data_IF_388013970276
#
_entry.id   IF_388013970276
#
_cell.length_a   1.000
_cell.length_b   1.000
_cell.length_c   1.000
_cell.angle_alpha   90.00
_cell.angle_beta   90.00
_cell.angle_gamma   90.00
#
_symmetry.space_group_name_H-M   'P 1'
#
loop_
_entity.id
_entity.type
_entity.pdbx_description
1 polymer ?
#
# COMPACT_ATOMS: atom_id res chain seq x y z
N UNK A 1 -1.43 -25.47 -26.38
CA UNK A 1 -0.96 -26.41 -25.58
C UNK A 1 0.78 -26.01 -25.86
N UNK A 2 1.36 -25.54 -24.75
CA UNK A 2 2.30 -24.36 -24.35
C UNK A 2 2.50 -24.44 -22.85
N UNK A 3 2.69 -26.02 -22.21
CA UNK A 3 3.28 -25.86 -20.67
C UNK A 3 4.42 -26.92 -20.66
N UNK A 4 5.18 -26.56 -19.90
CA UNK A 4 7.11 -26.59 -20.03
C UNK A 4 7.59 -26.95 -18.40
N UNK A 5 6.58 -26.52 -17.40
CA UNK A 5 6.78 -26.16 -16.06
C UNK A 5 5.71 -27.32 -14.98
N UNK A 6 7.15 -28.36 -14.56
CA UNK A 6 6.50 -29.76 -13.60
C UNK A 6 6.19 -28.72 -12.23
N UNK A 7 4.98 -28.68 -11.87
CA UNK A 7 4.71 -27.92 -10.62
C UNK A 7 5.26 -28.92 -9.70
N UNK A 8 6.20 -28.47 -8.42
CA UNK A 8 5.96 -28.70 -7.32
C UNK A 8 4.67 -29.09 -6.42
N UNK A 9 4.19 -29.21 -6.60
CA UNK A 9 2.40 -29.41 -5.83
C UNK A 9 2.79 -30.29 -4.99
N UNK A 10 3.13 -29.44 -3.34
CA UNK A 10 3.42 -30.12 -1.98
C UNK A 10 2.12 -28.98 -1.81
N UNK A 11 0.68 -29.67 -1.67
CA UNK A 11 -0.89 -29.10 -1.33
C UNK A 11 -1.32 -27.91 -1.25
N UNK A 12 -1.03 -27.42 -3.05
CA UNK A 12 -2.52 -27.12 -3.60
C UNK A 12 -3.00 -27.47 -4.36
N UNK A 13 -4.05 -28.29 -4.04
CA UNK A 13 -5.44 -28.78 -4.69
C UNK A 13 -5.64 -28.16 -6.26
N UNK A 14 -5.49 -29.11 -7.01
CA UNK A 14 -6.07 -28.47 -8.50
C UNK A 14 -6.49 -27.61 -8.88
N UNK A 15 -6.32 -26.36 -8.09
CA UNK A 15 -7.23 -25.23 -8.51
C UNK A 15 -7.01 -24.65 -9.97
N UNK A 16 -8.34 -24.48 -10.80
CA UNK A 16 -7.49 -23.40 -12.38
C UNK A 16 -7.06 -22.39 -12.71
N UNK A 17 -7.18 -21.44 -11.12
CA UNK A 17 -6.99 -20.38 -10.98
C UNK A 17 -5.70 -19.76 -11.05
N UNK A 18 -4.87 -20.52 -9.72
CA UNK A 18 -3.41 -20.21 -9.34
C UNK A 18 -3.03 -22.06 -9.94
N UNK A 19 -2.40 -21.77 -11.07
CA UNK A 19 -1.76 -22.33 -11.49
C UNK A 19 -0.30 -23.11 -11.68
N UNK A 20 0.42 -22.63 -10.86
CA UNK A 20 1.71 -22.59 -10.21
C UNK A 20 1.76 -21.67 -9.50
N UNK A 21 3.02 -21.94 -8.12
CA UNK A 21 3.51 -21.69 -7.21
C UNK A 21 4.98 -22.16 -6.31
N UNK A 22 5.70 -20.97 -6.92
CA UNK A 22 7.09 -21.31 -6.89
C UNK A 22 7.29 -20.61 -5.45
N UNK A 23 8.62 -20.45 -4.71
CA UNK A 23 9.31 -19.71 -3.57
C UNK A 23 10.55 -19.87 -3.14
N UNK A 24 11.56 -19.03 -3.30
CA UNK A 24 13.01 -18.80 -3.59
C UNK A 24 13.27 -18.14 -2.19
N UNK A 25 14.39 -18.57 -1.36
CA UNK A 25 15.11 -18.37 -0.26
C UNK A 25 16.18 -18.79 0.16
N UNK A 26 17.05 -19.34 -1.65
CA UNK A 26 18.35 -19.22 -1.12
C UNK A 26 19.15 -18.42 -1.27
N UNK A 27 18.78 -17.39 -1.71
CA UNK A 27 19.48 -16.17 -1.52
C UNK A 27 19.31 -15.35 0.00
N UNK A 28 18.32 -15.61 0.34
CA UNK A 28 18.08 -15.04 1.74
C UNK A 28 18.87 -15.95 2.55
N UNK A 29 18.86 -17.16 2.56
CA UNK A 29 19.63 -18.03 3.71
C UNK A 29 21.18 -17.99 3.71
N UNK A 30 21.48 -18.00 2.03
CA UNK A 30 22.67 -17.34 1.88
C UNK A 30 23.16 -15.62 2.44
N UNK A 31 22.97 -14.59 2.49
CA UNK A 31 22.69 -13.30 3.02
C UNK A 31 22.74 -13.46 4.62
N UNK A 32 21.61 -13.91 4.87
CA UNK A 32 21.03 -13.78 6.53
C UNK A 32 20.95 -14.69 7.21
N UNK A 33 21.48 -16.14 6.65
CA UNK A 33 21.49 -17.21 7.78
C UNK A 33 20.11 -17.96 7.22
N UNK A 34 19.54 -19.07 7.88
CA UNK A 34 18.50 -19.71 7.92
C UNK A 34 17.55 -18.57 8.50
N UNK A 35 16.18 -19.16 7.83
CA UNK A 35 14.91 -18.47 8.54
C UNK A 35 14.22 -18.88 9.38
N UNK A 36 14.56 -17.88 11.07
CA UNK A 36 14.21 -18.43 12.16
C UNK A 36 12.30 -18.03 12.36
N UNK A 37 11.96 -19.22 12.19
CA UNK A 37 10.53 -18.77 11.90
C UNK A 37 9.54 -19.05 13.41
N UNK A 38 10.19 -19.18 14.68
CA UNK A 38 9.72 -18.81 15.66
C UNK A 38 9.50 -17.72 15.91
N UNK A 39 10.06 -16.50 15.75
CA UNK A 39 9.96 -14.98 16.12
C UNK A 39 9.24 -14.33 15.18
N UNK A 40 9.30 -14.60 14.20
CA UNK A 40 8.25 -14.62 12.34
C UNK A 40 7.50 -15.39 12.55
N UNK A 41 5.84 -14.75 12.02
CA UNK A 41 5.03 -15.66 11.51
C UNK A 41 5.12 -16.01 9.80
N UNK A 42 6.02 -17.00 9.66
CA UNK A 42 6.41 -16.72 8.26
C UNK A 42 6.23 -18.57 7.63
N UNK A 43 5.67 -19.15 6.69
CA UNK A 43 5.59 -20.18 5.68
C UNK A 43 6.91 -20.50 5.28
N UNK A 44 7.88 -21.65 5.22
CA UNK A 44 8.50 -22.15 4.13
C UNK A 44 8.01 -22.58 2.93
N UNK A 45 7.00 -21.64 2.22
CA UNK A 45 6.02 -22.35 1.17
C UNK A 45 6.22 -20.87 -0.10
N UNK A 46 5.19 -21.64 -0.89
CA UNK A 46 4.68 -20.19 -1.95
C UNK A 46 2.96 -19.57 -0.95
N UNK A 47 3.46 -19.79 0.39
CA UNK A 47 1.85 -18.95 1.57
C UNK A 47 2.17 -17.78 1.44
N UNK A 48 1.58 -16.95 1.33
CA UNK A 48 1.75 -15.59 1.73
C UNK A 48 1.39 -14.92 3.45
N UNK A 49 2.29 -14.92 4.24
CA UNK A 49 2.27 -14.62 5.79
C UNK A 49 1.39 -12.84 5.79
N UNK A 50 1.82 -12.49 5.14
CA UNK A 50 1.84 -10.97 4.91
C UNK A 50 0.63 -9.65 4.59
N UNK A 51 0.34 -10.64 3.32
CA UNK A 51 -0.71 -9.89 2.62
C UNK A 51 -0.45 -9.37 1.55
N UNK A 52 0.91 -8.72 1.04
CA UNK A 52 1.00 -8.37 -0.27
C UNK A 52 0.57 -8.33 -1.67
N UNK A 53 1.30 -10.45 -1.45
CA UNK A 53 1.24 -10.40 -2.67
C UNK A 53 -0.10 -10.85 -2.79
N UNK A 54 -1.21 -11.29 -2.08
CA UNK A 54 -2.57 -11.51 -1.82
C UNK A 54 -3.23 -10.44 -3.08
N UNK A 55 -2.98 -9.34 -1.88
CA UNK A 55 -3.85 -8.05 -2.63
C UNK A 55 -3.30 -8.04 -3.95
N UNK A 56 -1.90 -7.63 -4.30
CA UNK A 56 -1.46 -6.89 -6.07
C UNK A 56 -1.80 -8.38 -6.46
N UNK A 57 -1.86 -9.92 -6.39
CA UNK A 57 -2.66 -10.78 -7.52
C UNK A 57 -3.86 -11.09 -7.24
N UNK A 58 -5.03 -10.64 -6.50
CA UNK A 58 -6.24 -10.39 -6.61
C UNK A 58 -6.53 -8.99 -7.64
N UNK A 59 -5.85 -7.71 -7.04
CA UNK A 59 -6.10 -6.87 -7.86
C UNK A 59 -5.60 -6.90 -9.33
N UNK A 60 -4.67 -7.86 -9.96
CA UNK A 60 -4.72 -8.24 -11.21
C UNK A 60 -5.64 -9.45 -11.56
N UNK A 61 -6.04 -10.18 -11.32
CA UNK A 61 -6.75 -11.25 -11.50
C UNK A 61 -7.71 -12.36 -10.67
N UNK A 62 -7.94 -10.95 -9.50
CA UNK A 62 -8.57 -11.75 -8.72
C UNK A 62 -10.35 -12.26 -9.07
N UNK A 63 -10.77 -13.71 -9.07
CA UNK A 63 -12.20 -13.74 -9.51
C UNK A 63 -13.12 -12.86 -8.78
N UNK A 64 -14.25 -12.81 -9.35
CA UNK A 64 -15.44 -11.79 -8.78
C UNK A 64 -15.54 -12.66 -7.46
N UNK A 65 -16.11 -11.79 -6.43
CA UNK A 65 -16.31 -12.21 -4.69
C UNK A 65 -17.56 -11.34 -4.43
N UNK A 66 -18.31 -11.30 -4.32
CA UNK A 66 -19.79 -10.70 -3.85
C UNK A 66 -19.65 -10.66 -2.46
N UNK A 67 -20.20 -9.25 -2.05
CA UNK A 67 -19.62 -8.98 -0.05
C UNK A 67 -18.68 -8.62 0.35
N UNK A 68 -18.00 -8.11 -0.97
CA UNK A 68 -16.41 -8.02 0.10
C UNK A 68 -16.02 -6.28 0.23
N UNK A 69 -16.00 -6.64 1.12
CA UNK A 69 -15.42 -5.47 2.30
C UNK A 69 -14.31 -5.46 3.14
N UNK A 70 -13.92 -4.02 3.69
CA UNK A 70 -13.22 -4.31 4.74
C UNK A 70 -13.97 -3.58 5.86
N UNK A 71 -14.11 -4.69 6.75
CA UNK A 71 -15.70 -4.10 7.93
C UNK A 71 -16.36 -3.32 7.79
N UNK A 72 -17.30 -3.50 6.72
CA UNK A 72 -18.14 -3.00 5.95
C UNK A 72 -17.95 -1.91 4.89
N UNK A 73 -16.31 -1.21 5.18
CA UNK A 73 -16.22 -0.45 4.37
C UNK A 73 -15.92 -0.59 2.79
N UNK A 74 -16.16 -0.03 1.61
CA UNK A 74 -16.04 -0.44 0.20
C UNK A 74 -17.03 -1.35 -0.21
N UNK A 75 -18.11 -1.46 0.42
CA UNK A 75 -18.99 -2.78 0.01
C UNK A 75 -19.04 -3.25 -1.18
N UNK A 76 -19.30 -4.28 -1.74
CA UNK A 76 -19.61 -4.43 -3.29
C UNK A 76 -18.92 -5.80 -4.08
N UNK A 77 -18.85 -5.71 -5.16
CA UNK A 77 -18.11 -7.22 -5.80
C UNK A 77 -16.52 -6.95 -6.30
N UNK A 78 -15.98 -7.51 -5.05
CA UNK A 78 -14.00 -6.93 -5.70
C UNK A 78 -13.84 -8.24 -6.72
N UNK A 79 -12.95 -7.70 -7.82
CA UNK A 79 -12.85 -8.18 -8.46
C UNK A 79 -11.16 -7.63 -9.11
N UNK A 80 -10.23 -8.38 -10.11
CA UNK A 80 -8.92 -7.72 -10.49
C UNK A 80 -9.66 -7.33 -11.95
N UNK A 81 -8.07 -7.37 -12.31
CA UNK A 81 -8.73 -6.53 -13.61
C UNK A 81 -8.69 -7.47 -15.06
N UNK A 82 -8.15 -8.69 -14.76
CA UNK A 82 -8.74 -9.38 -15.84
C UNK A 82 -9.13 -10.93 -14.81
N UNK A 83 -10.36 -11.23 -14.51
CA UNK A 83 -10.70 -12.59 -13.48
C UNK A 83 -10.64 -13.86 -14.14
N UNK A 84 -10.66 -13.76 -15.10
CA UNK A 84 -10.53 -15.42 -16.48
C UNK A 84 -9.06 -15.65 -16.54
N UNK A 85 -7.74 -14.61 -16.08
CA UNK A 85 -6.28 -14.82 -16.30
C UNK A 85 -6.11 -16.46 -15.32
N UNK A 86 -4.97 -16.79 -15.84
CA UNK A 86 -4.55 -17.80 -14.49
C UNK A 86 -3.44 -16.93 -14.08
N UNK A 87 -2.90 -17.50 -12.47
CA UNK A 87 -1.72 -16.91 -11.94
C UNK A 87 -0.71 -18.42 -11.62
N UNK A 88 0.20 -17.29 -11.73
CA UNK A 88 1.61 -18.03 -11.31
C UNK A 88 2.09 -17.10 -10.50
N UNK A 89 2.59 -17.99 -9.36
CA UNK A 89 2.99 -17.55 -8.07
C UNK A 89 4.26 -17.49 -7.82
N UNK A 90 5.30 -16.45 -7.72
CA UNK A 90 6.52 -16.45 -7.40
C UNK A 90 7.00 -15.73 -6.14
N UNK A 91 7.16 -16.60 -4.91
CA UNK A 91 7.10 -15.51 -3.51
C UNK A 91 9.16 -15.78 -4.03
N UNK A 92 9.27 -14.53 -3.44
CA UNK A 92 10.67 -13.98 -3.24
C UNK A 92 10.71 -12.85 -2.11
N UNK A 93 9.80 -12.49 -1.43
CA UNK A 93 9.81 -11.49 -0.28
C UNK A 93 9.57 -12.18 0.95
N UNK A 94 9.97 -11.98 1.92
CA UNK A 94 9.75 -12.84 3.53
C UNK A 94 9.08 -11.71 4.21
N UNK A 95 8.72 -12.23 5.62
CA UNK A 95 7.86 -11.51 6.76
C UNK A 95 8.93 -10.02 7.20
N UNK A 96 10.52 -10.62 6.83
CA UNK A 96 11.10 -9.67 7.58
C UNK A 96 11.50 -8.40 6.32
N UNK A 97 10.65 -8.61 5.49
CA UNK A 97 10.79 -7.22 5.02
C UNK A 97 11.94 -7.43 3.40
N UNK A 98 12.52 -8.69 3.75
CA UNK A 98 13.50 -8.74 2.56
C UNK A 98 13.22 -9.34 1.23
N UNK A 99 13.82 -9.18 0.06
CA UNK A 99 13.66 -9.73 -0.64
C UNK A 99 14.84 -9.71 -1.47
N UNK A 100 15.62 -11.33 -2.09
CA UNK A 100 17.05 -11.18 -2.17
C UNK A 100 17.20 -10.99 -3.99
N UNK A 101 18.19 -10.13 -4.40
CA UNK A 101 18.55 -9.99 -5.56
C UNK A 101 18.70 -11.56 -5.89
N UNK A 102 19.63 -12.70 -5.50
CA UNK A 102 19.47 -13.79 -5.98
C UNK A 102 18.21 -14.80 -6.35
N UNK A 103 17.22 -14.15 -5.55
CA UNK A 103 15.68 -14.62 -4.85
C UNK A 103 14.50 -14.00 -6.49
N UNK A 104 15.09 -12.91 -6.42
CA UNK A 104 14.23 -12.31 -7.63
C UNK A 104 14.70 -12.80 -8.99
N UNK A 105 16.20 -12.83 -9.15
CA UNK A 105 16.56 -13.37 -10.69
C UNK A 105 16.37 -14.75 -10.77
N UNK A 106 15.94 -15.38 -10.01
CA UNK A 106 15.47 -16.99 -9.72
C UNK A 106 13.96 -17.59 -10.25
N UNK A 107 13.35 -16.22 -9.66
CA UNK A 107 11.54 -15.99 -9.98
C UNK A 107 11.96 -15.87 -11.49
N UNK A 108 12.33 -14.61 -11.64
CA UNK A 108 12.34 -14.25 -13.64
C UNK A 108 12.82 -15.23 -14.01
N UNK A 109 13.92 -15.91 -14.09
CA UNK A 109 14.02 -17.26 -15.17
C UNK A 109 13.34 -18.35 -15.25
N UNK A 110 12.79 -18.40 -13.54
CA UNK A 110 11.68 -19.41 -13.97
C UNK A 110 10.48 -19.91 -14.11
N UNK A 111 9.98 -17.75 -14.05
CA UNK A 111 8.63 -17.46 -15.06
C UNK A 111 8.94 -17.39 -16.61
N UNK A 112 9.95 -17.12 -17.44
CA UNK A 112 10.42 -16.78 -18.34
C UNK A 112 9.97 -18.08 -19.18
N UNK A 113 11.24 -19.55 -18.28
CA UNK A 113 10.60 -20.54 -18.47
C UNK A 113 9.29 -21.40 -18.54
N UNK A 114 8.81 -21.05 -17.32
CA UNK A 114 7.61 -21.36 -17.56
C UNK A 114 6.21 -21.25 -18.15
N UNK A 115 7.00 -19.87 -19.06
CA UNK A 115 5.95 -19.31 -20.58
C UNK A 115 4.80 -18.25 -19.67
N UNK A 116 5.17 -17.55 -19.10
CA UNK A 116 3.93 -16.31 -18.54
C UNK A 116 4.13 -15.23 -19.71
N UNK A 117 2.79 -14.98 -19.97
CA UNK A 117 2.46 -13.87 -20.77
C UNK A 117 3.03 -12.28 -20.32
N UNK A 118 2.50 -12.52 -18.49
CA UNK A 118 2.85 -11.02 -17.91
C UNK A 118 3.55 -10.81 -16.74
N UNK A 119 4.58 -10.54 -16.37
CA UNK A 119 5.00 -10.04 -15.06
C UNK A 119 4.15 -8.95 -14.64
N UNK A 120 3.60 -8.96 -12.80
CA UNK A 120 3.60 -7.97 -12.17
C UNK A 120 4.51 -8.25 -10.86
N UNK A 121 5.55 -6.93 -11.16
CA UNK A 121 6.20 -6.56 -10.03
C UNK A 121 6.36 -5.77 -9.01
N UNK A 122 5.53 -5.75 -8.41
CA UNK A 122 5.63 -4.60 -6.96
C UNK A 122 6.70 -4.51 -6.02
N UNK A 123 7.89 -4.87 -6.90
CA UNK A 123 9.22 -4.47 -5.93
C UNK A 123 10.03 -3.46 -6.28
N UNK A 124 11.24 -2.87 -5.47
CA UNK A 124 11.92 -2.10 -6.06
C UNK A 124 12.74 -1.91 -5.21
N UNK A 125 13.83 -0.66 -5.30
CA UNK A 125 14.89 -0.23 -4.65
C UNK A 125 14.69 0.92 -4.72
N UNK A 126 14.86 1.46 -3.43
CA UNK A 126 15.30 3.17 -3.11
C UNK A 126 16.42 4.12 -3.91
N UNK A 127 16.26 5.30 -4.50
CA UNK A 127 17.81 5.60 -5.26
C UNK A 127 18.81 5.63 -3.56
N UNK A 128 19.95 5.79 -4.15
CA UNK A 128 20.40 5.77 -5.78
C UNK A 128 20.41 4.60 -6.44
N UNK A 129 20.05 4.95 -7.93
CA UNK A 129 19.71 3.89 -8.77
C UNK A 129 20.90 2.98 -9.08
N UNK A 130 21.29 1.67 -9.07
CA UNK A 130 22.62 1.02 -9.82
C UNK A 130 22.16 0.99 -10.97
N UNK A 131 23.37 0.77 -11.92
CA UNK A 131 23.00 0.50 -13.74
C UNK A 131 22.10 -0.69 -13.81
N UNK A 132 21.48 -0.22 -15.11
CA UNK A 132 20.82 -1.08 -15.61
C UNK A 132 21.65 -2.86 -15.43
N UNK A 133 22.70 -3.16 -15.22
CA UNK A 133 23.29 -4.22 -15.59
C UNK A 133 23.86 -4.89 -14.10
N UNK A 134 23.25 -3.62 -13.46
CA UNK A 134 23.44 -4.13 -11.96
C UNK A 134 22.28 -4.57 -10.86
N UNK A 135 21.20 -3.33 -11.89
CA UNK A 135 19.79 -3.62 -10.91
C UNK A 135 19.05 -5.26 -11.44
N UNK A 136 19.11 -6.08 -10.38
CA UNK A 136 18.10 -7.24 -10.41
C UNK A 136 16.96 -7.19 -11.24
N UNK A 137 15.95 -6.14 -10.75
CA UNK A 137 15.16 -6.12 -11.76
C UNK A 137 14.57 -5.53 -13.12
N UNK A 138 16.21 -4.79 -13.48
CA UNK A 138 16.66 -4.14 -14.56
C UNK A 138 16.71 -5.48 -15.47
N UNK A 139 17.81 -6.35 -15.19
CA UNK A 139 18.42 -7.51 -15.93
C UNK A 139 17.31 -8.62 -16.19
N UNK A 140 16.33 -8.98 -14.70
CA UNK A 140 15.63 -10.03 -15.07
C UNK A 140 14.05 -9.40 -15.95
N UNK A 141 13.87 -8.47 -15.60
CA UNK A 141 12.76 -7.74 -17.16
C UNK A 141 13.18 -7.18 -18.52
N UNK A 142 14.56 -7.21 -18.57
CA UNK A 142 15.11 -6.96 -19.59
C UNK A 142 15.02 -9.12 -20.64
N UNK A 143 15.44 -9.69 -19.20
CA UNK A 143 15.55 -10.84 -20.51
C UNK A 143 14.13 -11.64 -20.36
N UNK A 144 13.02 -11.55 -20.13
CA UNK A 144 11.83 -11.18 -19.78
C UNK A 144 11.10 -10.45 -21.51
N UNK A 145 11.38 -9.20 -21.20
CA UNK A 145 10.70 -8.58 -22.61
C UNK A 145 11.42 -8.89 -23.99
N UNK A 146 13.03 -9.36 -23.80
CA UNK A 146 13.46 -10.21 -25.00
C UNK A 146 12.61 -11.48 -25.15
N UNK A 147 12.09 -11.94 -24.59
CA UNK A 147 11.49 -12.85 -24.91
C UNK A 147 9.77 -13.27 -25.21
N UNK A 148 9.47 -11.63 -25.12
CA UNK A 148 7.91 -11.21 -26.14
C UNK A 148 6.86 -11.23 -24.01
N UNK A 149 7.84 -11.33 -23.35
CA UNK A 149 7.12 -10.99 -21.74
C UNK A 149 6.61 -9.52 -21.25
N UNK A 150 5.61 -9.15 -21.58
CA UNK A 150 5.62 -7.80 -21.25
C UNK A 150 5.57 -7.90 -19.41
N UNK A 151 6.52 -6.85 -19.02
CA UNK A 151 6.80 -6.57 -17.44
C UNK A 151 6.14 -5.34 -16.96
N UNK A 152 5.22 -5.30 -16.02
CA UNK A 152 4.36 -4.78 -15.29
C UNK A 152 5.29 -4.01 -13.58
N UNK A 153 5.78 -3.02 -13.68
CA UNK A 153 6.57 -2.64 -12.03
C UNK A 153 6.01 -0.98 -11.63
N UNK A 154 5.83 -1.23 -10.39
CA UNK A 154 5.58 -0.27 -9.17
C UNK A 154 7.07 1.29 -9.54
N UNK A 155 6.13 2.16 -9.87
CA UNK A 155 7.08 3.70 -10.15
C UNK A 155 8.15 3.97 -8.24
N UNK A 156 7.37 3.78 -7.36
CA UNK A 156 7.71 3.72 -5.97
C UNK A 156 7.33 4.48 -5.40
N UNK A 157 7.33 4.43 -3.81
CA UNK A 157 6.57 5.36 -3.15
C UNK A 157 7.34 6.73 -2.34
N UNK A 158 8.20 7.20 -2.68
CA UNK A 158 9.52 8.16 -2.47
C UNK A 158 8.87 9.16 -2.73
N UNK A 159 8.05 9.80 -3.29
CA UNK A 159 7.15 11.02 -3.80
C UNK A 159 7.00 12.24 -2.52
N UNK A 160 6.91 13.18 -2.47
CA UNK A 160 6.29 14.36 -4.30
C UNK A 160 7.79 14.56 -4.76
N UNK A 161 8.78 14.49 -4.00
CA UNK A 161 9.88 15.41 -5.01
C UNK A 161 10.17 14.72 -5.97
N UNK A 162 10.91 15.10 -7.11
CA UNK A 162 11.03 14.86 -7.94
C UNK A 162 12.51 14.03 -8.04
N UNK A 163 13.01 13.27 -9.09
CA UNK A 163 14.31 12.09 -9.10
C UNK A 163 14.16 11.18 -7.86
N UNK A 164 12.74 10.57 -7.62
CA UNK A 164 12.22 9.63 -6.80
C UNK A 164 11.80 8.15 -7.21
N UNK A 165 11.68 8.18 -8.68
CA UNK A 165 11.23 7.34 -9.37
C UNK A 165 12.28 5.58 -9.44
N UNK A 166 11.98 4.55 -9.30
CA UNK A 166 12.54 3.31 -8.92
C UNK A 166 11.94 2.18 -10.80
N UNK A 167 12.10 1.90 -11.08
CA UNK A 167 12.37 0.89 -11.97
C UNK A 167 12.19 1.67 -13.22
N UNK A 168 13.25 2.10 -13.42
CA UNK A 168 13.15 2.97 -14.32
C UNK A 168 13.80 2.47 -16.10
N UNK A 169 14.21 1.32 -16.35
CA UNK A 169 14.40 0.54 -17.35
C UNK A 169 13.45 0.91 -18.83
N UNK A 170 13.66 1.26 -19.93
CA UNK A 170 13.13 1.52 -20.79
C UNK A 170 12.35 0.50 -21.36
N UNK A 171 12.27 -0.60 -21.22
CA UNK A 171 11.84 -1.85 -21.73
C UNK A 171 10.61 -2.31 -20.33
N UNK A 172 10.72 -1.64 -19.59
CA UNK A 172 9.66 -1.93 -18.04
C UNK A 172 8.35 -0.64 -18.36
N UNK A 173 7.28 -1.40 -18.18
CA UNK A 173 5.75 -0.47 -18.02
C UNK A 173 5.90 0.09 -16.49
N UNK A 174 6.28 1.37 -16.37
CA UNK A 174 6.61 1.72 -14.25
C UNK A 174 5.32 2.75 -15.12
N UNK A 175 4.27 1.83 -13.39
CA UNK A 175 3.18 2.69 -13.15
C UNK A 175 3.17 3.43 -12.11
N UNK A 176 2.74 5.00 -12.21
CA UNK A 176 2.64 6.17 -11.10
C UNK A 176 0.86 5.41 -10.36
N UNK A 177 0.75 5.68 -9.01
CA UNK A 177 -0.61 5.80 -8.06
C UNK A 177 -1.45 6.79 -8.36
N UNK A 178 -2.83 6.36 -8.36
CA UNK A 178 -3.85 7.90 -8.63
C UNK A 178 -4.99 7.62 -7.49
N UNK A 179 -5.20 8.49 -7.48
CA UNK A 179 -6.70 8.62 -6.47
C UNK A 179 -7.72 7.66 -7.29
N UNK A 180 -9.35 7.29 -6.32
CA UNK A 180 -10.04 7.65 -7.46
C UNK A 180 -11.42 8.01 -6.41
N UNK A 181 -12.51 8.30 -7.02
CA UNK A 181 -13.99 8.87 -6.58
C UNK A 181 -14.18 8.73 -5.34
N UNK A 182 -13.62 7.92 -4.70
CA UNK A 182 -13.84 7.35 -3.38
C UNK A 182 -13.30 7.49 -2.28
N UNK A 183 -13.78 7.82 -1.05
CA UNK A 183 -13.60 8.10 0.06
C UNK A 183 -13.77 7.74 1.36
N UNK A 184 -13.03 7.90 2.55
CA UNK A 184 -14.18 7.01 3.68
C UNK A 184 -13.67 8.36 4.81
N UNK A 185 -15.02 8.68 5.29
CA UNK A 185 -15.46 10.16 6.19
C UNK A 185 -16.05 9.27 7.42
N UNK A 186 -15.14 10.34 8.62
CA UNK A 186 -15.73 10.05 9.77
C UNK A 186 -16.29 11.53 10.48
N UNK A 187 -17.74 11.42 11.14
CA UNK A 187 -17.66 12.72 11.91
C UNK A 187 -17.02 13.26 13.14
N UNK A 188 -16.37 14.15 13.42
CA UNK A 188 -15.81 14.41 14.47
C UNK A 188 -17.03 15.40 15.11
N UNK A 189 -17.43 15.34 16.22
CA UNK A 189 -17.96 15.82 17.40
C UNK A 189 -17.25 16.57 18.09
N UNK A 190 -17.29 17.89 18.55
CA UNK A 190 -16.98 18.43 19.49
C UNK A 190 -17.74 18.64 20.73
N UNK A 191 -17.43 18.78 22.04
CA UNK A 191 -18.25 19.01 23.14
C UNK A 191 -18.65 20.29 23.16
N UNK A 192 -18.52 21.34 22.29
CA UNK A 192 -19.35 22.69 21.82
C UNK A 192 -20.63 22.63 20.81
N UNK A 193 -20.83 20.93 20.44
CA UNK A 193 -21.44 20.82 19.57
C UNK A 193 -21.10 21.22 17.73
N UNK A 194 -19.73 21.79 18.19
CA UNK A 194 -19.63 22.38 16.61
C UNK A 194 -18.97 20.92 15.54
N UNK A 195 -19.09 20.03 14.30
CA UNK A 195 -18.92 19.05 13.89
C UNK A 195 -18.15 19.36 12.86
N UNK A 196 -17.14 18.34 12.57
CA UNK A 196 -16.38 18.33 11.65
C UNK A 196 -16.04 17.33 10.58
N UNK A 197 -15.54 16.71 9.85
CA UNK A 197 -15.01 15.53 9.07
C UNK A 197 -13.76 15.73 8.97
N UNK A 198 -13.61 13.80 8.60
CA UNK A 198 -12.04 13.38 8.65
C UNK A 198 -12.23 12.28 8.07
N UNK A 199 -11.07 12.06 7.61
CA UNK A 199 -11.04 10.41 6.94
C UNK A 199 -10.24 9.27 8.04
N UNK A 200 -10.65 8.21 7.80
CA UNK A 200 -10.45 6.82 8.74
C UNK A 200 -10.96 5.88 7.97
N UNK A 201 -10.45 5.00 8.35
CA UNK A 201 -10.94 3.16 8.25
C UNK A 201 -11.52 2.59 9.21
N UNK A 202 -11.06 3.37 10.52
CA UNK A 202 -11.58 2.96 11.86
C UNK A 202 -13.28 2.97 11.92
N UNK A 203 -14.03 1.48 11.80
CA UNK A 203 -14.78 1.52 11.64
C UNK A 203 -15.73 0.99 12.89
N UNK A 204 -15.38 0.74 14.04
CA UNK A 204 -15.36 -0.17 15.38
C UNK A 204 -14.64 0.09 16.77
N UNK A 205 -15.18 0.54 18.05
CA UNK A 205 -14.96 0.15 19.36
C UNK A 205 -15.21 1.23 19.89
N UNK A 206 -15.91 2.60 19.48
CA UNK A 206 -16.26 3.63 20.29
C UNK A 206 -16.95 4.81 19.76
N UNK A 207 -18.07 4.32 18.80
CA UNK A 207 -19.10 5.26 17.99
C UNK A 207 -20.06 5.90 19.06
N UNK A 208 -19.97 7.03 18.94
CA UNK A 208 -20.59 7.53 19.81
C UNK A 208 -20.34 8.01 21.36
N UNK A 209 -19.01 7.59 21.87
CA UNK A 209 -18.56 7.68 23.25
C UNK A 209 -17.84 9.23 23.31
N UNK A 210 -17.85 9.85 24.39
CA UNK A 210 -17.03 11.48 24.42
C UNK A 210 -15.95 10.94 25.16
N UNK A 211 -14.66 10.86 24.86
CA UNK A 211 -13.46 10.85 25.20
C UNK A 211 -13.02 12.64 25.44
N UNK A 212 -11.88 12.57 26.31
CA UNK A 212 -11.32 13.90 26.82
C UNK A 212 -10.02 13.99 25.80
N UNK A 213 -9.90 15.18 25.10
CA UNK A 213 -9.53 15.61 23.89
C UNK A 213 -7.96 16.37 24.67
N UNK A 214 -6.69 16.16 24.13
CA UNK A 214 -5.62 16.96 24.39
C UNK A 214 -5.13 17.52 23.31
N UNK A 215 -4.21 18.53 23.20
CA UNK A 215 -2.92 19.05 22.27
C UNK A 215 -1.66 17.87 22.63
N UNK A 216 -0.95 17.41 21.34
CA UNK A 216 0.00 17.06 21.48
C UNK A 216 1.24 17.61 22.74
N UNK A 217 1.44 18.22 22.01
CA UNK A 217 2.61 19.55 22.30
C UNK A 217 2.12 20.24 24.11
N UNK A 218 0.99 20.05 24.80
CA UNK A 218 0.75 19.97 26.08
C UNK A 218 0.91 19.21 26.84
N UNK A 219 1.58 18.02 26.19
CA UNK A 219 1.41 16.93 27.01
C UNK A 219 2.83 15.79 26.56
N UNK A 220 4.06 16.80 26.03
CA UNK A 220 5.40 16.09 25.74
C UNK A 220 6.04 15.76 27.24
N UNK A 221 7.00 14.48 26.79
CA UNK A 221 7.48 13.77 27.74
C UNK A 221 8.70 15.19 28.05
N UNK A 222 9.31 14.82 29.41
CA UNK A 222 10.48 15.78 30.14
C UNK A 222 11.47 15.61 28.65
N UNK A 223 11.85 14.90 28.10
CA UNK A 223 13.07 14.57 27.26
C UNK A 223 12.94 14.86 25.86
N UNK A 224 11.62 15.53 25.33
CA UNK A 224 11.30 15.53 24.11
C UNK A 224 10.97 17.37 24.20
N UNK A 225 11.40 17.11 22.66
CA UNK A 225 11.19 18.47 22.15
C UNK A 225 9.43 18.90 21.86
N UNK A 226 9.72 20.04 21.88
CA UNK A 226 7.87 20.16 21.86
C UNK A 226 7.45 20.00 20.42
N UNK A 227 8.14 20.16 19.44
CA UNK A 227 7.86 19.66 17.85
C UNK A 227 7.70 18.49 17.77
N UNK A 228 8.61 17.47 18.43
CA UNK A 228 8.36 15.84 18.83
C UNK A 228 7.34 15.69 18.85
N UNK A 229 6.73 16.62 20.50
CA UNK A 229 5.67 16.33 20.84
C UNK A 229 4.44 16.52 19.99
N UNK A 230 4.16 17.93 19.36
CA UNK A 230 3.30 18.23 18.52
C UNK A 230 3.32 16.65 17.14
N UNK A 231 4.29 16.47 16.81
CA UNK A 231 4.02 15.06 15.67
C UNK A 231 3.58 14.08 16.20
N UNK A 232 3.74 13.88 17.23
CA UNK A 232 3.48 12.33 18.19
C UNK A 232 4.54 11.12 17.51
N UNK A 233 6.01 12.07 17.54
CA UNK A 233 6.87 11.37 17.61
C UNK A 233 7.26 10.30 18.72
N UNK A 234 8.03 9.17 17.99
CA UNK A 234 7.97 7.64 19.23
C UNK A 234 8.63 8.41 20.40
N UNK A 235 8.25 7.95 21.60
CA UNK A 235 8.44 8.54 22.53
C UNK A 235 8.30 9.96 23.31
N UNK A 236 7.98 10.97 22.42
CA UNK A 236 7.43 12.06 22.72
C UNK A 236 6.70 12.25 23.67
N UNK A 237 5.22 11.66 24.41
CA UNK A 237 4.53 11.80 24.80
C UNK A 237 4.69 11.54 26.13
N UNK A 238 4.02 12.66 27.36
CA UNK A 238 3.65 11.99 28.53
C UNK A 238 2.48 11.29 29.13
N UNK A 239 3.27 9.42 29.20
CA UNK A 239 1.96 8.64 29.41
C UNK A 239 1.01 8.41 30.54
N UNK A 240 1.31 9.64 31.21
CA UNK A 240 0.05 9.57 32.43
C UNK A 240 -0.61 10.85 32.00
N UNK A 241 0.09 12.16 31.60
CA UNK A 241 -1.25 13.07 30.76
C UNK A 241 -1.72 12.19 29.45
N UNK A 242 -1.66 11.52 28.92
CA UNK A 242 -1.87 10.66 27.02
C UNK A 242 -3.07 9.64 27.87
N UNK A 243 -3.06 9.17 29.06
CA UNK A 243 -3.65 7.74 29.27
C UNK A 243 -5.34 8.20 29.35
N UNK A 244 -6.06 7.53 28.60
CA UNK A 244 -7.05 7.73 28.12
C UNK A 244 -7.57 8.57 27.52
N UNK A 245 -7.10 9.32 26.87
CA UNK A 245 -7.27 10.48 25.76
C UNK A 245 -6.82 10.66 24.48
N UNK A 246 -8.03 11.02 23.70
CA UNK A 246 -7.74 11.48 22.47
C UNK A 246 -6.69 12.46 22.48
N UNK A 247 -5.62 12.04 21.45
CA UNK A 247 -4.70 13.28 21.47
C UNK A 247 -4.69 14.12 19.65
N UNK A 248 -4.99 15.04 19.89
CA UNK A 248 -4.32 15.96 18.60
C UNK A 248 -3.02 16.16 18.22
N UNK A 249 -2.16 15.56 17.16
CA UNK A 249 -1.08 15.49 16.44
C UNK A 249 -0.91 16.54 15.55
N UNK A 250 -0.10 17.43 15.15
CA UNK A 250 0.09 17.69 13.99
C UNK A 250 1.21 17.54 12.96
N UNK A 251 1.29 16.85 11.52
CA UNK A 251 2.54 16.68 11.01
C UNK A 251 3.55 17.96 11.04
N UNK A 252 5.04 17.07 11.19
CA UNK A 252 5.72 18.07 11.16
C UNK A 252 6.72 17.21 9.79
N UNK A 253 7.90 18.47 9.64
CA UNK A 253 8.80 18.10 8.62
C UNK A 253 9.36 16.95 8.44
N UNK A 254 9.42 15.95 9.92
CA UNK A 254 10.40 15.31 10.32
C UNK A 254 9.07 14.15 11.05
N UNK A 255 8.10 14.29 11.27
CA UNK A 255 7.19 13.24 11.31
C UNK A 255 6.06 13.39 10.43
N UNK A 256 5.66 12.76 9.78
CA UNK A 256 4.39 12.22 8.76
C UNK A 256 3.40 11.58 8.40
N UNK A 257 4.01 10.22 9.48
CA UNK A 257 3.33 9.22 9.64
C UNK A 257 2.29 9.36 10.81
N UNK A 258 0.85 9.50 10.14
CA UNK A 258 -0.39 9.27 10.92
C UNK A 258 0.21 7.78 12.18
N UNK A 259 0.58 6.51 11.02
CA UNK A 259 0.54 5.39 11.88
C UNK A 259 1.39 5.47 13.04
N UNK A 260 2.86 6.33 12.48
CA UNK A 260 3.81 6.22 13.90
C UNK A 260 3.21 7.55 15.05
N UNK A 261 1.98 8.15 14.64
CA UNK A 261 1.66 8.70 15.56
C UNK A 261 0.95 8.19 16.64
N UNK A 262 -0.23 7.36 15.99
CA UNK A 262 -0.79 5.91 16.40
C UNK A 262 0.06 5.15 17.53
N UNK A 263 0.94 4.71 17.21
CA UNK A 263 1.89 3.92 17.68
C UNK A 263 2.52 4.26 18.79
N UNK A 264 3.02 5.86 18.86
CA UNK A 264 3.52 6.17 19.46
C UNK A 264 2.34 6.72 21.02
N UNK A 265 0.92 7.42 20.47
CA UNK A 265 -0.15 7.64 21.29
C UNK A 265 -0.45 6.16 22.18
N UNK A 266 -0.64 4.92 21.34
CA UNK A 266 -0.77 3.82 21.72
C UNK A 266 0.09 3.29 23.17
N UNK A 267 0.97 3.56 22.57
CA UNK A 267 2.44 3.16 24.01
C UNK A 267 1.88 3.88 25.44
N UNK A 268 1.78 5.15 24.99
CA UNK A 268 1.22 6.30 25.68
C UNK A 268 -0.09 6.15 26.11
N UNK A 269 -0.64 5.04 26.52
CA UNK A 269 -1.87 4.59 26.64
C UNK A 269 -3.28 5.47 26.35
N UNK A 270 -2.87 6.74 25.45
CA UNK A 270 -3.80 7.09 24.82
C UNK A 270 -5.08 6.21 23.84
N UNK A 271 -6.32 6.74 23.56
CA UNK A 271 -7.58 6.07 23.12
C UNK A 271 -7.95 6.61 21.75
N UNK A 272 -7.36 7.54 21.03
CA UNK A 272 -7.57 8.23 20.27
C UNK A 272 -6.29 8.92 19.31
N UNK A 273 -6.53 9.24 18.52
CA UNK A 273 -5.66 10.52 17.19
C UNK A 273 -6.72 10.80 16.68
N UNK A 274 -6.25 12.35 16.39
CA UNK A 274 -6.58 13.11 14.86
C UNK A 274 -5.54 13.60 14.50
N UNK A 275 -5.46 13.44 13.85
CA UNK A 275 -3.46 13.55 12.63
C UNK A 275 -4.21 15.07 11.48
N UNK A 276 -3.43 16.04 12.02
CA UNK A 276 -4.16 17.26 10.98
C UNK A 276 -2.36 17.08 10.21
N UNK A 277 -2.69 17.21 9.00
CA UNK A 277 -1.78 16.90 8.04
C UNK A 277 -2.17 17.86 6.79
N UNK A 278 -1.01 17.58 5.66
CA UNK A 278 -2.06 17.78 4.33
C UNK A 278 -2.65 16.97 3.89
N UNK A 279 -3.37 17.51 3.10
CA UNK A 279 -4.01 16.60 2.59
C UNK A 279 -3.60 15.47 1.53
N UNK A 280 -3.30 14.07 1.61
CA UNK A 280 -2.71 13.10 1.22
C UNK A 280 -3.74 12.11 0.50
N UNK A 281 -4.95 12.34 0.60
CA UNK A 281 -6.11 11.26 -0.06
C UNK A 281 -5.87 9.68 0.77
N UNK A 282 -4.60 9.69 0.88
CA UNK A 282 -4.28 8.42 1.95
C UNK A 282 -4.30 8.15 3.49
N UNK A 283 -5.21 6.98 3.59
CA UNK A 283 -5.41 7.12 5.24
C UNK A 283 -4.73 5.66 5.59
N UNK A 284 -4.14 6.32 6.86
CA UNK A 284 -3.40 5.36 7.10
C UNK A 284 -4.35 4.27 8.00
N UNK A 285 -3.54 3.17 7.71
CA UNK A 285 -4.23 2.03 8.40
C UNK A 285 -3.93 1.72 10.12
N UNK A 286 -5.00 2.09 10.38
CA UNK A 286 -4.74 2.12 12.26
C UNK A 286 -6.19 1.48 12.89
N UNK A 287 -5.74 0.03 13.59
CA UNK A 287 -6.93 -0.84 14.29
C UNK A 287 -6.71 -0.62 15.56
N UNK A 288 -6.01 -0.47 16.49
CA UNK A 288 -6.22 -0.97 18.00
C UNK A 288 -6.65 0.86 18.58
N UNK A 289 -6.01 1.72 17.62
CA UNK A 289 -6.28 3.02 17.94
C UNK A 289 -6.98 3.86 17.58
N UNK A 290 -8.42 4.46 17.31
CA UNK A 290 -8.51 5.06 15.75
C UNK A 290 -7.92 6.12 15.80
N UNK A 291 -8.10 6.29 14.57
CA UNK A 291 -6.57 7.36 13.88
C UNK A 291 -7.86 8.17 12.99
N UNK A 292 -8.08 9.43 12.98
CA UNK A 292 -8.59 10.09 12.05
C UNK A 292 -8.13 11.61 12.12
N UNK A 293 -7.53 11.35 10.32
CA UNK A 293 -7.03 12.14 9.55
C UNK A 293 -7.78 13.32 9.12
N UNK A 294 -7.63 14.74 9.43
CA UNK A 294 -7.91 15.94 8.93
C UNK A 294 -7.09 17.23 8.55
N UNK A 295 -7.23 17.92 7.42
CA UNK A 295 -6.36 18.98 7.23
C UNK A 295 -6.08 19.68 8.19
N UNK A 296 -4.89 20.80 8.21
CA UNK A 296 -4.81 21.82 9.02
C UNK A 296 -5.90 22.68 8.79
N UNK A 297 -6.72 22.88 8.56
CA UNK A 297 -7.67 23.99 8.47
C UNK A 297 -8.46 23.61 9.91
N UNK A 298 -8.83 22.43 9.48
CA UNK A 298 -9.74 21.56 10.66
C UNK A 298 -8.97 21.39 11.76
N UNK A 299 -7.23 20.68 11.34
CA UNK A 299 -6.82 20.77 13.14
C UNK A 299 -6.33 22.12 13.66
N UNK A 300 -6.58 22.89 12.87
CA UNK A 300 -6.21 24.53 13.79
C UNK A 300 -7.50 25.03 14.61
N UNK A 301 -8.59 24.30 13.94
CA UNK A 301 -10.04 24.77 14.41
C UNK A 301 -10.00 23.84 15.51
N UNK A 302 -9.79 22.88 15.90
CA UNK A 302 -9.97 21.97 17.33
C UNK A 302 -8.71 22.25 18.23
N UNK A 303 -7.89 22.61 17.80
CA UNK A 303 -6.82 22.96 18.98
C UNK A 303 -7.35 24.39 19.17
N UNK A 304 -7.89 25.58 18.97
CA UNK A 304 -8.56 26.48 18.94
C UNK A 304 -9.29 26.31 20.44
N UNK A 305 -10.61 25.23 19.65
CA UNK A 305 -11.29 24.58 20.63
C UNK A 305 -10.95 23.94 22.17
N UNK A 306 -9.54 23.23 22.26
CA UNK A 306 -8.79 22.55 23.29
C UNK A 306 -8.25 23.84 24.04
N UNK A 307 -8.23 24.95 23.35
CA UNK A 307 -7.18 26.06 24.63
C UNK A 307 -8.67 26.89 25.01
N UNK A 308 -9.64 26.63 24.17
CA UNK A 308 -11.40 27.66 24.69
C UNK A 308 -11.78 26.50 25.49
N UNK A 309 -11.56 25.68 26.21
CA UNK A 309 -12.13 24.55 27.46
C UNK A 309 -11.45 24.38 28.21
N UNK A 310 -12.20 24.04 29.18
CA UNK A 310 -11.08 23.40 30.62
C UNK A 310 -11.24 22.02 30.05
N UNK A 311 -12.61 21.40 30.00
CA UNK A 311 -12.08 19.94 30.06
C UNK A 311 -13.25 19.64 28.28
N UNK A 312 -12.20 19.79 27.03
CA UNK A 312 -12.21 19.56 25.89
C UNK A 312 -12.94 18.16 25.69
N UNK A 313 -13.84 17.89 24.73
CA UNK A 313 -13.96 16.29 24.63
C UNK A 313 -14.17 16.38 23.41
N UNK A 314 -14.12 14.91 22.90
CA UNK A 314 -14.62 14.58 21.21
C UNK A 314 -14.94 13.34 21.08
N UNK A 315 -16.04 13.17 19.82
CA UNK A 315 -16.36 11.85 19.87
C UNK A 315 -16.78 11.62 18.29
N UNK A 316 -16.13 10.53 18.17
CA UNK A 316 -15.93 10.23 16.60
C UNK A 316 -17.42 9.29 16.22
N UNK A 317 -17.72 9.51 14.88
CA UNK A 317 -18.66 8.67 14.70
C UNK A 317 -17.76 7.54 13.63
N UNK A 318 -18.54 6.71 13.01
CA UNK A 318 -17.76 5.62 12.29
C UNK A 318 -18.19 6.03 10.54
N UNK A 319 -17.08 5.18 10.72
CA UNK A 319 -16.51 5.62 8.92
C UNK A 319 -17.64 5.47 7.79
N UNK A 320 -17.92 6.08 7.01
CA UNK A 320 -18.69 5.62 6.08
C UNK A 320 -17.96 5.43 4.53
N UNK A 321 -18.33 5.13 3.57
CA UNK A 321 -18.08 5.15 2.18
C UNK A 321 -18.73 5.90 1.44
N UNK A 322 -18.19 7.19 0.93
CA UNK A 322 -18.48 7.83 0.35
C UNK A 322 -18.04 8.31 -1.41
N UNK A 323 -18.49 8.31 -2.56
CA UNK A 323 -18.58 8.08 -3.81
C UNK A 323 -19.11 9.60 -4.85
N UNK A 324 -18.18 9.86 -5.23
CA UNK A 324 -18.20 10.80 -6.26
C UNK A 324 -18.27 12.49 -5.97
N UNK A 325 -17.74 12.47 -4.17
CA UNK A 325 -17.91 13.76 -3.64
C UNK A 325 -15.82 14.07 -3.92
N UNK A 326 -15.35 13.36 -4.11
CA UNK A 326 -13.78 13.85 -4.32
C UNK A 326 -13.52 13.84 -5.63
N UNK A 327 -12.83 14.89 -5.83
CA UNK A 327 -12.55 15.20 -7.47
C UNK A 327 -11.17 14.62 -7.97
N UNK A 328 -11.23 13.28 -8.67
CA UNK A 328 -9.93 12.59 -8.90
C UNK A 328 -10.18 12.33 -10.50
N UNK A 329 -8.72 11.65 -11.04
CA UNK A 329 -7.60 11.10 -10.79
C UNK A 329 -7.00 12.22 -10.29
N UNK A 330 -6.56 12.13 -9.05
CA UNK A 330 -5.07 12.96 -8.71
C UNK A 330 -3.90 11.97 -8.67
N UNK A 331 -2.72 12.18 -8.83
CA UNK A 331 -2.00 11.87 -8.80
C UNK A 331 -1.48 11.33 -7.36
N UNK A 332 -0.93 10.28 -6.44
CA UNK A 332 -1.16 10.17 -4.65
C UNK A 332 -0.02 11.04 -5.02
N UNK A 333 0.30 11.55 -3.61
CA UNK A 333 1.02 12.40 -2.77
C UNK A 333 2.82 11.32 -2.70
N UNK A 334 2.27 10.45 -2.44
CA UNK A 334 3.49 9.38 -2.10
C UNK A 334 4.28 9.14 -3.40
N UNK A 335 3.39 8.98 -4.49
CA UNK A 335 3.94 8.03 -5.49
C UNK A 335 5.10 8.99 -6.52
N UNK A 336 5.94 7.89 -6.14
CA UNK A 336 7.50 8.77 -7.43
C UNK A 336 7.43 9.46 -8.29
N UNK A 337 8.47 10.60 -8.24
CA UNK A 337 8.28 11.20 -9.69
C UNK A 337 9.39 11.52 -10.29
N UNK A 338 9.74 11.09 -11.35
CA UNK A 338 10.68 11.38 -12.64
C UNK A 338 11.14 13.07 -12.49
N UNK A 339 12.16 13.53 -13.30
CA UNK A 339 13.37 12.23 -14.60
C UNK A 339 13.77 11.38 -13.74
N UNK A 340 14.27 10.05 -14.60
CA UNK A 340 15.09 8.99 -13.77
C UNK A 340 16.38 9.55 -13.77
N UNK A 341 16.87 8.85 -12.46
CA UNK A 341 18.54 9.36 -12.66
C UNK A 341 19.86 8.90 -13.69
N UNK A 342 18.73 7.22 -14.05
CA UNK A 342 19.87 6.61 -15.07
C UNK A 342 19.82 7.31 -16.59
N UNK A 343 18.36 8.01 -17.03
CA UNK A 343 18.27 7.77 -18.11
C UNK A 343 17.07 9.30 -18.14
N UNK A 344 17.88 10.05 -18.09
CA UNK A 344 16.78 11.69 -17.99
C UNK A 344 16.04 11.89 -18.90
N UNK A 345 16.27 11.17 -19.92
CA UNK A 345 16.20 11.76 -21.64
C UNK A 345 14.45 11.04 -21.68
N UNK A 346 14.54 9.41 -21.17
CA UNK A 346 13.24 8.65 -20.92
C UNK A 346 12.30 8.71 -20.19
N UNK A 347 11.51 9.47 -20.11
CA UNK A 347 10.01 10.12 -19.04
C UNK A 347 9.36 8.60 -18.33
N UNK A 348 9.85 8.94 -16.98
CA UNK A 348 8.87 7.87 -16.20
C UNK A 348 8.16 8.68 -15.55
N UNK A 349 7.22 8.08 -14.45
CA UNK A 349 6.34 7.10 -14.78
C UNK A 349 5.98 6.97 -16.19
N UNK A 350 5.21 5.49 -16.91
CA UNK A 350 4.60 5.34 -17.89
C UNK A 350 3.69 6.26 -18.17
N UNK A 351 2.85 5.71 -16.90
CA UNK A 351 0.98 5.73 -16.84
C UNK A 351 0.74 5.84 -15.19
N UNK A 352 -0.18 5.94 -15.47
CA UNK A 352 -0.92 6.16 -13.46
C UNK A 352 -2.14 5.31 -13.59
N UNK A 353 -2.24 4.88 -12.77
CA UNK A 353 -3.32 4.08 -12.46
C UNK A 353 -4.04 3.82 -10.82
N UNK A 354 -5.15 3.54 -10.37
CA UNK A 354 -5.38 3.23 -9.00
C UNK A 354 -4.77 2.64 -7.88
N UNK A 355 -3.80 3.27 -7.42
CA UNK A 355 -3.70 2.88 -6.55
C UNK A 355 -3.57 3.78 -4.98
N UNK A 356 -4.46 4.35 -4.56
CA UNK A 356 -4.72 4.90 -3.01
C UNK A 356 -5.87 4.18 -2.95
N UNK A 357 -6.28 3.99 -1.17
CA UNK A 357 -7.33 3.03 -0.74
C UNK A 357 -7.75 2.08 -1.65
N UNK A 358 -6.81 0.83 -2.01
CA UNK A 358 -7.32 -0.05 -3.41
C UNK A 358 -7.77 -1.04 -2.46
N UNK A 359 -9.28 -1.84 -2.77
CA UNK A 359 -9.66 -2.72 -1.61
C UNK A 359 -9.40 -4.08 -2.36
N UNK A 360 -8.62 -5.01 -1.80
CA UNK A 360 -8.38 -6.41 -2.36
C UNK A 360 -8.32 -7.69 -1.84
N UNK A 361 -8.03 -8.72 -1.83
CA UNK A 361 -8.19 -10.01 -1.36
C UNK A 361 -6.78 -9.78 -0.49
N UNK A 362 -6.65 -10.37 0.98
CA UNK A 362 -5.96 -10.06 2.00
C UNK A 362 -5.34 -11.23 2.87
N UNK A 363 -4.04 -12.34 3.19
CA UNK A 363 -4.32 -13.46 3.83
C UNK A 363 -4.64 -13.28 5.55
N UNK A 364 -5.85 -14.00 5.90
CA UNK A 364 -5.85 -14.23 7.17
C UNK A 364 -4.89 -14.37 7.74
N UNK A 365 -3.64 -14.89 7.63
CA UNK A 365 -2.29 -15.10 8.00
C UNK A 365 -2.13 -14.28 9.12
N UNK A 366 -1.70 -12.59 8.20
CA UNK A 366 -1.73 -11.77 8.37
C UNK A 366 -2.41 -11.27 10.23
N UNK A 367 -3.04 -11.70 10.40
CA UNK A 367 -3.88 -11.31 11.52
C UNK A 367 -2.85 -11.51 12.92
N UNK A 368 -1.82 -12.87 12.54
CA UNK A 368 -0.85 -13.36 13.59
C UNK A 368 0.04 -11.79 13.66
N UNK A 369 0.63 -11.46 12.59
CA UNK A 369 1.57 -9.91 12.64
C UNK A 369 0.74 -8.94 12.54
N UNK A 370 -0.33 -8.34 12.47
CA UNK A 370 -0.99 -7.81 12.23
C UNK A 370 -2.52 -7.16 13.49
N UNK A 371 -2.03 -5.82 13.87
CA UNK A 371 -3.34 -5.40 15.01
C UNK A 371 -4.90 -5.20 13.91
N UNK A 372 -4.45 -5.58 12.81
CA UNK A 372 -5.69 -5.50 11.91
C UNK A 372 -6.97 -6.92 12.57
N UNK A 373 -6.32 -7.91 12.90
CA UNK A 373 -6.96 -8.90 13.24
C UNK A 373 -7.06 -10.17 11.83
N UNK A 374 -8.30 -10.97 12.23
CA UNK A 374 -8.52 -11.38 10.59
C UNK A 374 -8.99 -10.97 9.82
N UNK A 375 -8.85 -10.60 8.54
CA UNK A 375 -9.24 -9.87 7.97
C UNK A 375 -9.15 -10.85 6.15
N UNK A 376 -10.63 -11.00 5.65
CA UNK A 376 -10.18 -11.29 4.10
C UNK A 376 -10.32 -10.26 2.97
N UNK A 377 -10.35 -9.00 3.33
CA UNK A 377 -10.03 -7.86 2.23
C UNK A 377 -9.68 -7.02 3.39
N UNK A 378 -8.69 -6.32 2.71
CA UNK A 378 -8.17 -4.93 3.30
C UNK A 378 -7.96 -3.78 1.78
N UNK A 379 -8.06 -2.65 2.41
CA UNK A 379 -7.95 -1.27 2.21
C UNK A 379 -6.44 -0.83 2.09
N UNK A 380 -5.62 -0.67 0.88
CA UNK A 380 -4.49 -0.73 1.03
C UNK A 380 -4.05 0.49 -0.31
N UNK A 381 -2.66 1.15 0.07
CA UNK A 381 -2.16 1.96 -0.69
C UNK A 381 -0.90 2.32 -1.26
N UNK A 382 -0.88 2.47 -2.20
CA UNK A 382 0.70 2.30 -3.25
C UNK A 382 0.66 2.34 -4.84
N UNK A 383 2.08 2.48 -5.13
CA UNK A 383 2.19 1.71 -6.26
C UNK A 383 2.14 0.55 -6.57
N UNK A 384 2.64 -0.15 -5.62
CA UNK A 384 1.91 -1.65 -5.38
C UNK A 384 0.89 -1.71 -5.95
N UNK A 385 -0.60 -1.25 -5.96
CA UNK A 385 -2.10 -1.45 -5.60
C UNK A 385 -2.36 -0.03 -7.19
N UNK A 386 -0.92 -0.15 -7.70
CA UNK A 386 -1.43 0.59 -9.36
C UNK A 386 -1.01 -0.57 -9.78
N UNK A 387 0.09 -1.02 -10.15
CA UNK A 387 1.08 -2.09 -10.88
C UNK A 387 0.14 -3.22 -11.23
N UNK A 388 -0.75 -3.70 -10.67
CA UNK A 388 -1.46 -5.09 -10.99
C UNK A 388 -2.77 -4.44 -11.70
N UNK A 389 -3.31 -3.40 -11.68
CA UNK A 389 -4.50 -3.12 -12.07
C UNK A 389 -3.66 -2.72 -13.98
N UNK A 390 -2.54 -2.03 -13.88
CA UNK A 390 -2.46 -2.17 -15.93
C UNK A 390 -1.70 -3.88 -15.80
N UNK A 391 -1.36 -4.32 -15.16
CA UNK A 391 -0.68 -6.07 -15.17
C UNK A 391 -2.09 -7.01 -15.47
N UNK A 392 -3.59 -6.45 -15.09
CA UNK A 392 -4.93 -6.75 -15.37
C UNK A 392 -5.25 -6.23 -16.94
N UNK A 393 -5.28 -4.77 -17.10
CA UNK A 393 -4.56 -4.56 -18.59
C UNK A 393 -4.16 -5.18 -19.39
N UNK A 394 -2.98 -5.48 -19.03
CA UNK A 394 -1.84 -6.08 -19.92
C UNK A 394 -2.56 -7.39 -20.60
N UNK A 395 -2.78 -8.29 -19.87
CA UNK A 395 -3.36 -9.32 -19.68
C UNK A 395 -4.46 -9.46 -20.44
N UNK A 396 -5.39 -8.88 -20.32
CA UNK A 396 -6.68 -8.10 -21.39
C UNK A 396 -6.29 -7.94 -23.02
N UNK A 397 -5.23 -6.98 -23.08
CA UNK A 397 -4.50 -7.02 -24.36
C UNK A 397 -3.83 -7.81 -25.12
N UNK A 398 -3.08 -9.15 -24.43
CA UNK A 398 -2.34 -9.92 -24.73
C UNK A 398 -3.34 -11.07 -25.58
N UNK A 399 -4.46 -11.03 -24.14
CA UNK A 399 -6.04 -11.78 -25.01
C UNK A 399 -6.19 -11.73 -26.41
N UNK A 400 -6.37 -10.24 -26.81
CA UNK A 400 -7.09 -9.62 -27.91
C UNK A 400 -5.86 -9.60 -28.70
N UNK A 401 -4.98 -9.08 -28.36
CA UNK A 401 -3.48 -9.51 -29.23
C UNK A 401 -2.41 -9.88 -29.17
N UNK A 402 -2.74 -11.63 -29.11
CA UNK A 402 -1.37 -12.29 -28.72
C UNK A 402 0.14 -12.31 -29.31
N UNK A 403 0.12 -11.37 -30.54
CA UNK A 403 0.94 -11.34 -31.42
C UNK A 403 1.92 -9.98 -31.00
N UNK A 404 1.60 -9.13 -30.19
CA UNK A 404 2.00 -8.19 -29.98
C UNK A 404 3.39 -8.28 -29.19
N UNK A 405 4.28 -7.34 -29.26
CA UNK A 405 5.50 -7.04 -28.58
C UNK A 405 5.18 -6.42 -27.28
N UNK A 406 6.02 -6.89 -26.23
CA UNK A 406 6.18 -6.09 -25.21
C UNK A 406 5.48 -4.29 -25.40
N UNK A 407 6.76 -3.94 -26.05
CA UNK A 407 6.66 -2.50 -26.51
C UNK A 407 6.03 -1.96 -27.12
N UNK A 408 5.12 -2.80 -27.72
CA UNK A 408 3.47 -2.79 -28.88
C UNK A 408 2.42 -2.56 -27.53
N UNK A 409 2.47 -3.17 -26.41
CA UNK A 409 1.36 -3.04 -25.93
C UNK A 409 1.68 -2.34 -24.72
N UNK A 410 2.84 -1.62 -24.30
CA UNK A 410 3.18 -0.54 -23.83
C UNK A 410 2.96 0.72 -24.14
N UNK A 411 3.39 0.93 -25.76
CA UNK A 411 2.83 2.26 -26.70
C UNK A 411 1.24 2.33 -26.27
N UNK A 412 -0.16 1.05 -26.31
CA UNK A 412 -1.25 1.15 -26.82
C UNK A 412 -1.47 1.46 -25.05
N UNK A 413 -1.06 0.95 -24.37
CA UNK A 413 -1.26 1.87 -22.67
C UNK A 413 -1.18 3.41 -22.88
N UNK A 414 0.25 3.71 -23.08
CA UNK A 414 0.67 4.68 -23.15
C UNK A 414 -0.11 5.91 -23.83
N UNK A 415 -0.55 5.72 -24.92
CA UNK A 415 -0.96 6.50 -26.27
C UNK A 415 -2.62 6.95 -26.45
N UNK A 416 -2.77 5.63 -25.11
CA UNK A 416 -4.73 5.64 -25.26
C UNK A 416 -4.62 6.13 -24.07
N UNK A 417 -3.82 6.23 -22.89
CA UNK A 417 -4.61 7.05 -21.68
C UNK A 417 -4.62 8.63 -21.47
N UNK A 418 -5.75 8.82 -20.40
CA UNK A 418 -6.85 9.70 -20.38
C UNK A 418 -5.50 11.00 -20.00
N UNK A 419 -5.57 12.16 -20.27
CA UNK A 419 -4.63 12.96 -19.94
C UNK A 419 -6.01 14.19 -18.68
N UNK A 420 -6.88 13.87 -18.81
CA UNK A 420 -8.01 14.64 -18.38
C UNK A 420 -8.41 13.58 -17.10
N UNK A 421 -8.93 14.27 -16.14
CA UNK A 421 -10.19 14.19 -14.77
C UNK A 421 -11.10 13.69 -15.25
#
# INVERSE_FOLDING_TARGET
MRRRGQVQCFQLQQDRKIIGAKWYIRGYEAEYGKMNTTDIYEFMSARDAVGHGTHTASTAAGAPVADASFRGLASGVARGGAPRARLAVYKVCWATGDCTSADILAAFDDAIHDGVDVLSVSLGQAPPLPAYVDDVLSIGSFHAVARGIAVVCSAGNSGPYSETVINSAPWIVTVAAGTIDRTFLAKIALGNNSTYAGQTLYSGAHPGRSMSLVYAEDIASNDADDTDARSCTAGSLNSTLAKGKVVLCFQTRAQRSASVAVETVRKARGVGVIFAQFLTKDIASSFDVPCVQVDYQVGTVILAYTTSMRNPTVQFGSAKTVLGEVIGPEVAYFSSRGPSSLSPSVLKPDIAAPGVNILAAWTPAAAVSSAIGSVSFKIDSGTSMSCPHISGVVALLRSLHPNWSPAAVKSALVTTASVHD
#
